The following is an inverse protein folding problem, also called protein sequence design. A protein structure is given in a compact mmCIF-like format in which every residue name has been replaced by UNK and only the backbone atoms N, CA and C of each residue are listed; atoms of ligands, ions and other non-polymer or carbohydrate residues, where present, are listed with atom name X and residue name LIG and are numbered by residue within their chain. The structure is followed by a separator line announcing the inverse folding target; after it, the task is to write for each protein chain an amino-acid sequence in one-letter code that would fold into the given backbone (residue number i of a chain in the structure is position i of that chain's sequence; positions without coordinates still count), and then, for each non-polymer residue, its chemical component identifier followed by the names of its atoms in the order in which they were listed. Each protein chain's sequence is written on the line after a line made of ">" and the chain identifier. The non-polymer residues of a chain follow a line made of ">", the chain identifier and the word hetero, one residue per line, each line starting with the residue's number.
data_IF_884970082841
#
_entry.id   IF_884970082841
#
_cell.length_a   1.000
_cell.length_b   1.000
_cell.length_c   1.000
_cell.angle_alpha   90.00
_cell.angle_beta   90.00
_cell.angle_gamma   90.00
#
_symmetry.space_group_name_H-M   'P 1'
#
loop_
_entity.id
_entity.type
_entity.pdbx_description
1 polymer ?
#
# COMPACT_ATOMS: atom_id res chain seq x y z
N UNK A 1 24.75 -43.22 26.04
CA UNK A 1 23.84 -43.40 24.76
C UNK A 1 22.83 -43.47 25.57
N UNK A 2 21.83 -41.87 25.91
CA UNK A 2 20.10 -41.62 26.60
C UNK A 2 20.01 -40.86 25.88
N UNK A 3 19.11 -40.55 25.15
CA UNK A 3 18.18 -39.35 25.02
C UNK A 3 18.40 -38.75 23.05
N UNK A 4 18.06 -40.61 22.24
CA UNK A 4 18.09 -40.36 21.29
C UNK A 4 16.15 -40.11 20.86
N UNK A 5 15.78 -39.35 21.45
CA UNK A 5 14.23 -38.92 21.21
C UNK A 5 14.37 -38.67 19.03
N UNK A 6 13.31 -39.55 19.25
CA UNK A 6 13.29 -39.61 17.62
C UNK A 6 12.15 -38.42 17.16
N UNK A 7 13.10 -37.66 16.57
CA UNK A 7 12.32 -36.28 16.32
C UNK A 7 11.56 -36.46 15.04
N UNK A 8 11.93 -37.08 13.96
CA UNK A 8 10.87 -37.28 13.25
C UNK A 8 11.36 -39.14 12.31
N UNK A 9 10.31 -40.01 12.42
CA UNK A 9 10.56 -41.27 12.05
C UNK A 9 11.16 -41.40 10.62
N UNK A 10 10.55 -40.97 9.46
CA UNK A 10 11.09 -41.02 8.61
C UNK A 10 11.17 -39.78 7.50
N UNK A 11 11.92 -39.70 6.57
CA UNK A 11 11.59 -39.22 5.43
C UNK A 11 10.70 -38.31 5.07
N UNK A 12 9.07 -39.10 4.94
CA UNK A 12 8.19 -39.02 4.30
C UNK A 12 7.42 -38.35 5.37
N UNK A 13 7.55 -38.01 6.09
CA UNK A 13 6.92 -37.09 7.55
C UNK A 13 7.21 -35.82 7.34
N UNK A 14 8.54 -35.49 6.84
CA UNK A 14 8.53 -33.75 6.55
C UNK A 14 7.29 -33.10 5.83
N UNK A 15 7.41 -31.69 6.40
CA UNK A 15 6.70 -31.11 5.85
C UNK A 15 7.55 -30.25 4.34
N UNK A 16 6.13 -29.84 3.23
CA UNK A 16 6.73 -29.91 1.95
C UNK A 16 8.02 -28.51 2.43
N UNK A 17 7.86 -27.62 3.22
CA UNK A 17 8.99 -26.50 3.50
C UNK A 17 10.14 -27.35 3.69
N UNK A 18 10.00 -28.54 4.81
CA UNK A 18 11.43 -28.88 5.21
C UNK A 18 11.91 -29.87 4.35
N UNK A 19 10.83 -30.83 3.34
CA UNK A 19 11.96 -31.37 2.50
C UNK A 19 11.97 -30.55 1.08
N UNK A 20 11.60 -29.17 0.55
CA UNK A 20 12.19 -28.22 0.13
C UNK A 20 13.65 -28.07 0.74
N UNK A 21 14.16 -27.81 1.53
CA UNK A 21 15.29 -27.44 2.16
C UNK A 21 16.27 -28.21 1.93
N UNK A 22 15.66 -29.61 2.27
CA UNK A 22 16.76 -30.57 2.50
C UNK A 22 17.10 -31.13 0.43
N UNK A 23 15.66 -30.73 0.31
CA UNK A 23 16.19 -30.88 -1.35
C UNK A 23 17.19 -30.56 -1.76
N UNK A 24 16.77 -28.90 -1.64
CA UNK A 24 18.30 -27.73 -2.00
C UNK A 24 19.23 -28.35 -1.56
N UNK A 25 19.72 -28.11 -0.51
CA UNK A 25 20.68 -28.77 0.45
C UNK A 25 21.47 -29.94 -0.49
N UNK A 26 20.89 -31.12 -0.59
CA UNK A 26 20.90 -32.40 -1.47
C UNK A 26 21.18 -32.33 -2.85
N UNK A 27 20.74 -31.16 -3.58
CA UNK A 27 20.77 -31.20 -5.31
C UNK A 27 22.07 -30.43 -5.44
N UNK A 28 22.36 -29.52 -4.64
CA UNK A 28 23.56 -28.37 -4.51
C UNK A 28 25.21 -29.76 -4.53
N UNK A 29 25.03 -30.68 -3.19
CA UNK A 29 25.91 -31.50 -3.43
C UNK A 29 26.22 -32.49 -4.19
N UNK A 30 24.66 -33.07 -4.48
CA UNK A 30 25.21 -34.14 -5.51
C UNK A 30 25.58 -33.35 -6.83
N UNK A 31 25.13 -32.26 -7.24
CA UNK A 31 25.55 -31.41 -8.68
C UNK A 31 26.93 -31.44 -8.63
N UNK A 32 27.30 -30.88 -7.14
CA UNK A 32 29.04 -30.89 -7.30
C UNK A 32 29.86 -31.99 -7.41
N UNK A 33 29.29 -33.21 -6.57
CA UNK A 33 29.89 -34.78 -6.61
C UNK A 33 29.77 -35.29 -8.12
N UNK A 34 28.87 -34.89 -8.68
CA UNK A 34 29.03 -35.38 -10.25
C UNK A 34 29.72 -34.79 -11.32
N UNK A 35 30.48 -33.30 -10.48
CA UNK A 35 31.44 -32.16 -11.00
C UNK A 35 32.95 -33.45 -11.16
N UNK A 36 33.30 -34.16 -10.52
CA UNK A 36 34.44 -34.63 -9.87
C UNK A 36 35.80 -33.61 -9.00
N UNK A 37 34.54 -32.78 -8.45
CA UNK A 37 34.89 -32.23 -6.79
C UNK A 37 35.33 -33.40 -6.03
N UNK A 38 36.72 -32.99 -5.44
CA UNK A 38 36.87 -33.44 -4.15
C UNK A 38 36.03 -32.79 -3.16
N UNK A 39 34.98 -33.70 -2.28
CA UNK A 39 34.18 -33.25 -1.53
C UNK A 39 34.73 -33.96 -0.20
N UNK A 40 35.40 -32.75 0.70
CA UNK A 40 36.04 -33.26 1.92
C UNK A 40 34.78 -32.21 3.27
N UNK A 41 34.69 -31.16 2.49
CA UNK A 41 33.45 -30.46 3.53
C UNK A 41 32.69 -29.50 2.79
N UNK A 42 31.71 -28.77 3.46
CA UNK A 42 30.94 -27.81 2.49
C UNK A 42 31.95 -26.66 1.66
N UNK A 43 32.59 -25.97 2.23
CA UNK A 43 33.32 -25.09 1.83
C UNK A 43 34.17 -25.56 0.43
N UNK A 44 34.13 -26.43 -0.02
CA UNK A 44 35.03 -27.35 -1.24
C UNK A 44 33.91 -27.12 -2.66
N UNK A 45 33.26 -27.18 -2.03
CA UNK A 45 31.64 -26.98 -3.04
C UNK A 45 31.69 -25.36 -3.83
N UNK A 46 31.72 -25.54 -5.11
CA UNK A 46 32.01 -24.09 -5.77
C UNK A 46 31.04 -23.88 -6.94
N UNK A 47 30.65 -22.84 -7.21
CA UNK A 47 29.39 -22.98 -8.13
C UNK A 47 28.75 -21.52 -8.37
N UNK A 48 27.35 -21.42 -8.87
CA UNK A 48 26.60 -20.42 -9.31
C UNK A 48 24.95 -21.17 -9.15
N UNK A 49 24.43 -21.26 -8.22
CA UNK A 49 23.21 -21.85 -7.89
C UNK A 49 21.96 -20.57 -8.37
N UNK A 50 21.17 -20.87 -9.16
CA UNK A 50 19.81 -20.29 -9.87
C UNK A 50 18.33 -20.59 -8.89
N UNK A 51 17.71 -19.80 -8.57
CA UNK A 51 16.80 -20.36 -7.98
C UNK A 51 15.53 -19.32 -8.12
N UNK A 52 14.48 -19.80 -8.70
CA UNK A 52 13.23 -19.01 -8.84
C UNK A 52 12.50 -19.98 -7.69
N UNK A 53 11.64 -18.19 -7.31
CA UNK A 53 10.86 -18.59 -5.64
C UNK A 53 11.33 -19.10 -4.18
N UNK A 54 12.70 -19.31 -4.05
CA UNK A 54 13.60 -19.91 -3.56
C UNK A 54 12.65 -20.13 -1.52
N UNK A 55 11.68 -19.06 -1.53
CA UNK A 55 10.78 -18.75 -0.46
C UNK A 55 9.17 -19.82 -0.50
N UNK A 56 8.75 -20.01 -2.08
CA UNK A 56 7.71 -21.58 -2.14
C UNK A 56 7.71 -22.24 -0.99
N UNK A 57 5.98 -21.99 -0.37
CA UNK A 57 5.97 -22.78 0.48
C UNK A 57 6.84 -23.15 2.02
N UNK A 58 7.89 -22.20 2.34
CA UNK A 58 8.31 -22.18 3.38
C UNK A 58 7.64 -21.52 4.46
N UNK A 59 7.84 -22.21 5.82
CA UNK A 59 7.01 -20.97 6.70
C UNK A 59 7.93 -20.37 7.42
N UNK A 60 7.36 -19.27 7.59
CA UNK A 60 8.01 -17.48 7.85
C UNK A 60 9.44 -17.74 8.77
N UNK A 61 9.42 -18.69 9.75
CA UNK A 61 10.21 -19.34 10.54
C UNK A 61 11.54 -19.65 9.75
N UNK A 62 11.08 -20.73 8.42
CA UNK A 62 12.53 -21.23 7.46
C UNK A 62 12.47 -20.25 6.64
N UNK A 63 11.99 -19.27 6.31
CA UNK A 63 12.49 -18.27 5.64
C UNK A 63 13.65 -17.26 6.14
N UNK A 64 13.13 -17.08 7.56
CA UNK A 64 14.25 -15.66 7.85
C UNK A 64 15.34 -16.36 8.62
N UNK A 65 15.41 -17.96 9.20
CA UNK A 65 15.77 -18.85 10.17
C UNK A 65 16.70 -19.55 9.30
N UNK A 66 16.39 -20.31 8.70
CA UNK A 66 16.84 -21.72 8.25
C UNK A 66 17.31 -21.28 6.90
N UNK A 67 16.71 -20.67 5.90
CA UNK A 67 17.34 -20.44 4.62
C UNK A 67 18.36 -19.74 4.57
N UNK A 68 18.72 -18.67 4.78
CA UNK A 68 19.73 -17.78 4.94
C UNK A 68 20.92 -18.89 5.86
N UNK A 69 20.63 -19.59 6.84
CA UNK A 69 22.07 -20.52 7.13
C UNK A 69 22.13 -21.10 6.24
N UNK A 70 21.67 -22.02 5.52
CA UNK A 70 21.44 -22.69 4.16
C UNK A 70 22.39 -22.46 3.30
N UNK A 71 22.26 -21.38 2.72
CA UNK A 71 22.74 -20.02 2.30
C UNK A 71 24.33 -20.08 2.32
N UNK A 72 24.70 -19.70 3.61
CA UNK A 72 25.63 -19.66 4.51
C UNK A 72 26.41 -20.88 4.61
N UNK A 73 25.77 -21.83 4.58
CA UNK A 73 26.69 -23.05 5.00
C UNK A 73 27.81 -23.58 3.77
N UNK A 74 27.18 -22.80 2.23
CA UNK A 74 28.02 -23.32 1.09
C UNK A 74 28.48 -21.84 0.44
N UNK A 75 29.92 -21.20 1.24
CA UNK A 75 30.59 -19.84 1.37
C UNK A 75 31.05 -19.43 -0.49
N UNK A 76 31.26 -20.68 -0.74
CA UNK A 76 31.98 -20.64 -2.48
C UNK A 76 31.11 -20.53 -3.20
N UNK A 77 29.88 -20.52 -2.98
CA UNK A 77 29.07 -20.91 -3.84
C UNK A 77 28.06 -19.21 -3.96
N UNK A 78 27.67 -19.08 -4.86
CA UNK A 78 26.83 -17.94 -5.43
C UNK A 78 25.21 -18.18 -6.06
N UNK A 79 24.44 -17.28 -4.90
CA UNK A 79 23.20 -17.41 -5.36
C UNK A 79 22.60 -16.06 -5.91
N UNK A 80 21.87 -17.22 -7.10
CA UNK A 80 21.18 -15.90 -7.64
C UNK A 80 19.48 -16.11 -7.57
N UNK A 81 18.51 -15.60 -6.73
CA UNK A 81 17.73 -15.92 -6.03
C UNK A 81 16.13 -15.11 -6.54
N UNK A 82 15.62 -15.34 -6.61
CA UNK A 82 14.06 -14.38 -6.79
C UNK A 82 13.23 -15.29 -5.40
N UNK A 83 12.78 -14.05 -4.99
CA UNK A 83 11.82 -14.05 -3.47
C UNK A 83 10.87 -13.09 -3.61
N UNK A 84 9.41 -13.92 -2.47
CA UNK A 84 8.44 -12.62 -2.48
C UNK A 84 8.54 -12.83 -1.49
N UNK A 85 9.13 -13.20 -0.67
CA UNK A 85 8.80 -12.91 1.13
C UNK A 85 10.07 -12.26 2.01
N UNK A 86 9.31 -11.09 2.47
CA UNK A 86 10.12 -10.11 3.04
C UNK A 86 11.27 -10.52 3.81
N UNK A 87 10.43 -11.67 4.86
CA UNK A 87 11.36 -12.13 5.96
C UNK A 87 12.61 -12.94 5.66
N UNK A 88 12.35 -13.41 4.88
CA UNK A 88 13.87 -13.98 3.88
C UNK A 88 14.89 -12.73 3.99
N UNK A 89 14.77 -11.23 3.38
CA UNK A 89 15.43 -10.67 2.99
C UNK A 89 16.08 -10.36 4.64
N UNK A 90 15.29 -10.25 5.44
CA UNK A 90 15.74 -9.68 6.75
C UNK A 90 16.79 -10.88 7.32
N UNK A 91 16.59 -12.20 7.33
CA UNK A 91 17.47 -13.38 7.47
C UNK A 91 18.75 -13.49 7.05
N UNK A 92 18.78 -12.99 5.33
CA UNK A 92 19.98 -12.51 4.96
C UNK A 92 20.54 -11.30 5.34
N UNK A 93 19.97 -10.38 5.79
CA UNK A 93 20.54 -9.00 6.34
C UNK A 93 21.41 -9.85 8.04
N UNK A 94 20.55 -10.28 8.72
CA UNK A 94 20.82 -11.08 9.95
C UNK A 94 22.11 -12.05 9.68
N UNK A 95 22.17 -12.55 8.63
CA UNK A 95 23.16 -14.02 8.72
C UNK A 95 24.25 -13.07 7.94
N UNK A 96 24.18 -12.34 6.85
CA UNK A 96 25.47 -11.80 5.64
C UNK A 96 25.59 -10.06 6.28
N UNK A 97 24.83 -9.35 6.85
CA UNK A 97 24.87 -7.85 6.52
C UNK A 97 24.63 -7.31 5.87
N UNK A 98 24.20 -6.00 5.85
CA UNK A 98 23.93 -5.07 4.73
C UNK A 98 25.04 -5.16 3.67
N UNK A 99 26.24 -5.48 3.35
CA UNK A 99 26.63 -5.42 2.20
C UNK A 99 27.16 -6.90 1.56
N UNK A 100 26.93 -7.92 2.30
CA UNK A 100 26.90 -9.29 1.98
C UNK A 100 26.26 -9.81 1.07
N UNK A 101 25.20 -9.24 0.30
CA UNK A 101 23.94 -9.01 -0.68
C UNK A 101 24.14 -8.72 -1.36
N UNK A 102 23.38 -8.38 -2.49
CA UNK A 102 22.50 -7.53 -3.53
C UNK A 102 20.93 -7.83 -3.73
N UNK A 103 19.90 -6.42 -3.77
CA UNK A 103 18.79 -6.78 -4.22
C UNK A 103 18.32 -5.74 -4.99
N UNK A 104 18.01 -6.82 -5.92
CA UNK A 104 17.49 -6.29 -7.43
C UNK A 104 15.72 -6.69 -7.66
N UNK A 105 15.46 -5.18 -7.57
CA UNK A 105 13.93 -4.93 -7.87
C UNK A 105 13.60 -5.13 -9.44
N UNK A 106 12.76 -6.23 -9.66
CA UNK A 106 11.88 -6.66 -11.31
C UNK A 106 10.44 -6.04 -11.15
N UNK A 107 10.51 -5.64 -12.43
CA UNK A 107 11.07 -5.48 -13.33
C UNK A 107 12.29 -4.30 -13.73
N UNK A 108 12.48 -3.72 -12.96
CA UNK A 108 13.14 -2.43 -13.21
C UNK A 108 14.30 -2.30 -12.90
N UNK A 109 15.05 -3.39 -12.54
CA UNK A 109 16.42 -3.85 -12.68
C UNK A 109 17.17 -3.06 -11.52
N UNK A 110 16.91 -2.38 -11.05
CA UNK A 110 16.59 -1.15 -9.74
C UNK A 110 17.18 -1.95 -8.45
N UNK A 111 18.74 -1.71 -7.95
CA UNK A 111 19.49 -2.18 -6.57
C UNK A 111 18.75 -1.00 -5.62
N UNK A 112 18.27 -2.04 -4.89
CA UNK A 112 17.66 -1.54 -3.81
C UNK A 112 18.45 -1.85 -2.09
N UNK A 113 18.06 -0.65 -1.07
CA UNK A 113 19.04 -0.78 -0.06
C UNK A 113 18.00 -2.13 0.76
N UNK A 114 19.04 -2.53 1.61
CA UNK A 114 18.07 -3.38 2.50
C UNK A 114 17.27 -2.65 3.53
N UNK A 115 18.41 -1.54 4.40
CA UNK A 115 17.91 -0.83 4.95
C UNK A 115 16.20 -0.10 4.67
N UNK A 116 15.95 0.24 3.37
CA UNK A 116 14.60 0.37 2.83
C UNK A 116 13.31 -0.79 3.19
N UNK A 117 13.54 -1.61 3.48
CA UNK A 117 12.83 -2.49 3.78
C UNK A 117 12.91 -2.96 5.76
N UNK A 118 13.67 -2.56 6.61
CA UNK A 118 14.01 -2.74 7.52
C UNK A 118 13.00 -2.11 7.97
N UNK A 119 12.42 -0.75 8.29
CA UNK A 119 11.06 -0.08 8.28
C UNK A 119 10.17 -0.87 8.66
N UNK A 120 10.02 -0.98 7.16
CA UNK A 120 8.63 -1.82 7.05
C UNK A 120 8.67 -3.55 7.79
N UNK A 121 9.73 -4.38 7.76
CA UNK A 121 10.02 -5.15 8.67
C UNK A 121 9.85 -4.97 10.27
N UNK A 122 10.32 -3.96 10.76
CA UNK A 122 10.55 -3.62 12.30
C UNK A 122 8.88 -3.29 12.65
N UNK A 123 8.41 -2.99 11.69
CA UNK A 123 6.54 -2.78 12.54
C UNK A 123 6.23 -4.41 12.07
N UNK A 124 6.74 -5.19 11.10
CA UNK A 124 6.37 -6.66 11.09
C UNK A 124 6.49 -7.59 12.40
N UNK A 125 7.86 -7.45 12.80
CA UNK A 125 8.70 -8.35 13.87
C UNK A 125 7.83 -7.67 15.58
N UNK A 126 7.98 -6.36 15.53
CA UNK A 126 7.04 -5.73 16.58
C UNK A 126 5.61 -5.84 16.46
N UNK A 127 4.98 -6.65 15.66
CA UNK A 127 3.55 -7.56 15.10
C UNK A 127 3.59 -9.09 15.74
N UNK A 128 4.81 -9.59 15.94
CA UNK A 128 5.30 -11.07 15.80
C UNK A 128 5.41 -11.16 17.03
N UNK A 129 6.45 -10.54 17.72
CA UNK A 129 6.64 -10.43 19.41
C UNK A 129 5.57 -10.72 20.50
N UNK A 130 4.43 -10.48 20.40
CA UNK A 130 2.94 -10.40 21.48
C UNK A 130 2.76 -11.83 21.08
N UNK A 131 3.60 -12.86 21.44
CA UNK A 131 3.02 -14.18 21.42
C UNK A 131 2.24 -14.93 22.83
N UNK A 132 0.88 -14.26 22.68
CA UNK A 132 0.01 -14.81 23.60
C UNK A 132 -1.69 -14.44 22.73
N UNK A 133 -2.29 -15.01 21.81
CA UNK A 133 -3.53 -14.64 21.40
C UNK A 133 -3.62 -14.80 19.92
N UNK A 134 -3.21 -16.09 19.22
CA UNK A 134 -3.13 -16.32 17.49
C UNK A 134 -5.00 -16.22 17.50
N UNK A 135 -5.51 -16.52 18.24
CA UNK A 135 -6.96 -16.46 17.73
C UNK A 135 -7.80 -15.18 18.32
N UNK A 136 -7.57 -14.47 19.18
CA UNK A 136 -8.28 -13.20 19.37
C UNK A 136 -7.93 -11.96 18.64
N UNK A 137 -6.55 -12.02 18.37
CA UNK A 137 -5.22 -11.09 17.82
C UNK A 137 -5.73 -11.25 16.26
N UNK A 138 -6.13 -12.47 15.71
CA UNK A 138 -6.78 -12.20 14.36
C UNK A 138 -7.86 -11.78 14.39
N UNK A 139 -8.91 -11.20 15.30
CA UNK A 139 -10.07 -10.53 15.37
C UNK A 139 -9.68 -9.57 15.87
N UNK A 140 -8.76 -9.48 16.76
CA UNK A 140 -8.29 -7.98 16.99
C UNK A 140 -7.57 -7.31 16.12
N UNK A 141 -6.66 -7.90 15.20
CA UNK A 141 -6.05 -7.08 13.95
C UNK A 141 -6.86 -6.61 12.75
N UNK A 142 -8.28 -7.65 12.22
CA UNK A 142 -9.24 -7.05 11.85
C UNK A 142 -9.65 -6.06 12.24
N UNK A 143 -9.41 -5.86 13.82
CA UNK A 143 -9.74 -4.16 14.23
C UNK A 143 -8.85 -3.14 14.62
N UNK A 144 -7.77 -3.59 14.00
CA UNK A 144 -6.46 -2.75 14.14
C UNK A 144 -5.63 -1.93 13.24
N UNK A 145 -6.16 -3.26 11.89
CA UNK A 145 -5.18 -2.63 10.67
C UNK A 145 -5.93 -1.50 10.17
N UNK A 146 -6.04 -0.40 10.78
CA UNK A 146 -6.43 0.52 10.40
C UNK A 146 -6.70 0.51 8.64
N UNK A 147 -8.22 1.33 7.76
CA UNK A 147 -8.23 1.27 6.65
C UNK A 147 -7.54 2.04 5.49
N UNK A 148 -7.03 2.44 4.80
CA UNK A 148 -6.34 3.30 4.77
C UNK A 148 -7.15 4.38 3.41
N UNK A 149 -7.19 5.59 3.45
CA UNK A 149 -8.20 6.11 2.68
C UNK A 149 -7.27 7.29 1.73
N UNK A 150 -6.68 6.86 0.36
CA UNK A 150 -5.98 7.81 -0.41
C UNK A 150 -7.21 8.56 -1.19
N UNK A 151 -6.60 9.76 -0.93
CA UNK A 151 -7.18 11.34 -1.72
C UNK A 151 -6.33 11.67 -2.55
N UNK A 152 -7.18 12.63 -3.64
CA UNK A 152 -5.93 12.99 -4.53
C UNK A 152 -4.98 14.10 -4.18
N UNK A 153 -5.38 14.83 -3.07
CA UNK A 153 -4.35 15.96 -2.57
C UNK A 153 -4.42 16.29 -1.24
N UNK A 154 -3.47 17.23 -0.85
CA UNK A 154 -3.50 17.20 0.75
C UNK A 154 -4.08 18.16 1.48
N UNK A 155 -4.98 18.85 0.37
CA UNK A 155 -6.20 19.86 0.84
C UNK A 155 -7.46 19.07 1.50
N UNK A 156 -7.41 18.06 0.45
CA UNK A 156 -8.51 16.84 0.21
C UNK A 156 -8.61 16.38 2.43
N UNK A 157 -7.38 16.09 2.53
CA UNK A 157 -6.99 15.56 3.66
C UNK A 157 -7.23 16.63 4.77
N UNK A 158 -7.14 17.68 4.50
CA UNK A 158 -7.36 18.90 5.85
C UNK A 158 -8.80 18.88 5.71
N UNK A 159 -9.49 19.23 4.42
CA UNK A 159 -11.15 19.16 4.51
C UNK A 159 -11.58 18.18 5.34
N UNK A 160 -11.16 16.81 5.08
CA UNK A 160 -11.95 16.04 5.54
C UNK A 160 -11.64 15.95 6.53
N UNK A 161 -10.16 16.05 7.48
CA UNK A 161 -10.14 16.52 9.22
C UNK A 161 -11.00 17.26 9.82
N UNK A 162 -11.14 18.49 9.12
CA UNK A 162 -11.78 19.66 9.54
C UNK A 162 -13.57 19.00 9.48
N UNK A 163 -14.02 18.70 8.12
CA UNK A 163 -15.29 17.95 8.29
C UNK A 163 -15.52 17.18 9.34
N UNK A 164 -14.65 16.37 9.66
CA UNK A 164 -15.09 15.00 11.08
C UNK A 164 -15.14 15.80 11.97
N UNK A 165 -14.43 17.22 12.25
CA UNK A 165 -14.34 17.59 13.83
C UNK A 165 -15.90 18.36 13.54
N UNK A 166 -16.69 19.13 12.51
CA UNK A 166 -17.64 19.35 12.34
C UNK A 166 -19.29 18.41 12.67
N UNK A 167 -19.00 16.85 11.68
CA UNK A 167 -19.78 16.40 11.45
C UNK A 167 -19.65 14.99 12.86
N UNK A 168 -18.83 15.74 13.47
CA UNK A 168 -18.83 14.65 14.59
C UNK A 168 -17.97 13.12 14.30
N UNK A 169 -17.56 12.83 12.77
CA UNK A 169 -16.54 12.04 12.40
C UNK A 169 -15.39 11.64 13.13
N UNK A 170 -14.92 12.40 14.09
CA UNK A 170 -13.56 12.09 14.43
C UNK A 170 -13.64 10.65 14.76
N UNK A 171 -14.28 10.00 15.43
CA UNK A 171 -13.93 8.48 15.40
C UNK A 171 -13.84 7.58 14.16
N UNK A 172 -14.68 7.81 13.03
CA UNK A 172 -14.02 7.35 11.93
C UNK A 172 -12.90 7.63 11.23
N UNK A 173 -12.51 9.16 11.43
CA UNK A 173 -10.94 8.90 11.12
C UNK A 173 -9.93 8.59 11.72
N UNK A 174 -10.27 8.22 12.95
CA UNK A 174 -9.09 7.44 14.25
C UNK A 174 -9.49 6.38 13.51
N UNK A 175 -10.62 5.34 13.01
CA UNK A 175 -10.15 4.32 12.70
C UNK A 175 -9.47 3.81 11.20
N UNK A 176 -9.00 5.41 10.85
CA UNK A 176 -8.52 5.02 9.04
C UNK A 176 -7.35 5.80 9.13
N UNK A 177 -6.34 5.79 8.24
CA UNK A 177 -5.49 6.77 7.80
C UNK A 177 -5.73 7.40 6.31
N UNK A 178 -5.61 8.11 6.45
CA UNK A 178 -5.10 9.26 5.70
C UNK A 178 -4.31 9.19 4.87
N UNK A 179 -3.91 9.24 3.20
CA UNK A 179 -3.10 9.26 2.50
C UNK A 179 -3.20 10.42 1.43
N UNK A 180 -2.19 11.28 1.21
CA UNK A 180 -2.21 11.64 -0.23
C UNK A 180 -1.70 11.27 -1.76
N UNK A 181 -2.58 11.11 -2.75
CA UNK A 181 -2.33 10.24 -3.71
C UNK A 181 -0.87 10.78 -4.46
N UNK A 182 -0.26 12.16 -4.43
CA UNK A 182 0.50 13.09 -4.70
C UNK A 182 1.88 12.11 -4.50
N UNK A 183 2.17 11.62 -3.69
CA UNK A 183 3.44 10.90 -3.05
C UNK A 183 3.20 9.52 -3.95
N UNK A 184 2.66 9.10 -4.33
CA UNK A 184 2.72 8.01 -5.31
C UNK A 184 2.54 8.57 -7.10
N UNK A 185 2.18 9.59 -7.21
CA UNK A 185 1.78 10.36 -8.40
C UNK A 185 0.56 9.63 -9.02
N UNK A 186 -0.27 9.89 -8.31
CA UNK A 186 -1.85 10.02 -8.53
C UNK A 186 -1.85 8.89 -8.05
N UNK A 187 -3.51 8.46 -7.71
CA UNK A 187 -4.65 7.70 -7.41
C UNK A 187 -4.62 6.73 -8.38
N UNK A 188 -4.61 6.41 -9.58
CA UNK A 188 -4.03 5.68 -10.69
C UNK A 188 -3.28 5.20 -10.60
N UNK A 189 -1.99 5.13 -10.37
CA UNK A 189 -0.84 4.72 -10.38
C UNK A 189 -0.78 3.61 -8.88
N UNK A 190 -1.33 3.72 -8.01
CA UNK A 190 -1.75 3.36 -6.49
C UNK A 190 -3.17 1.97 -7.03
N UNK A 191 -3.61 2.24 -8.01
CA UNK A 191 -4.72 1.27 -8.35
C UNK A 191 -4.45 0.51 -9.00
N UNK A 192 -3.30 0.69 -10.24
CA UNK A 192 -2.27 -0.12 -10.99
C UNK A 192 -1.16 -1.11 -10.62
N UNK A 193 -0.37 -0.18 -9.00
CA UNK A 193 0.28 -1.40 -7.98
C UNK A 193 -0.20 -2.57 -7.60
N UNK A 194 -1.82 -2.04 -7.22
CA UNK A 194 -2.56 -2.96 -6.44
C UNK A 194 -3.69 -3.99 -7.23
N UNK A 195 -3.17 -4.04 -9.11
CA UNK A 195 -3.45 -5.00 -9.70
C UNK A 195 -2.82 -6.37 -10.27
N UNK A 196 -1.49 -6.17 -9.44
CA UNK A 196 -0.81 -7.61 -9.58
C UNK A 196 -1.18 -8.25 -7.71
N UNK A 197 -0.39 -9.23 -7.99
CA UNK A 197 -1.48 -10.49 -7.46
C UNK A 197 -1.05 -10.10 -5.52
N UNK A 198 -0.66 -8.91 -5.17
CA UNK A 198 -0.72 -8.11 -4.23
C UNK A 198 -1.68 -7.97 -3.53
N UNK A 199 -2.73 -8.25 -3.89
CA UNK A 199 -3.93 -7.61 -3.92
C UNK A 199 -5.01 -8.76 -2.88
N UNK A 200 -4.50 -9.83 -3.28
CA UNK A 200 -4.93 -11.04 -2.47
C UNK A 200 -4.31 -11.42 -1.16
N UNK A 201 -3.44 -10.55 -0.67
CA UNK A 201 -2.10 -10.79 0.30
C UNK A 201 -2.59 -9.34 1.30
N UNK A 202 -3.62 -8.63 0.88
CA UNK A 202 -3.37 -7.49 1.62
C UNK A 202 -4.47 -7.28 2.92
N UNK A 203 -4.21 -7.32 4.24
CA UNK A 203 -4.63 -7.77 5.56
C UNK A 203 -5.64 -6.48 5.41
N UNK A 204 -5.25 -5.27 5.02
CA UNK A 204 -6.97 -4.41 5.51
C UNK A 204 -6.85 -3.83 4.25
N UNK A 205 -8.50 -2.76 4.46
CA UNK A 205 -9.16 -2.61 3.09
C UNK A 205 -8.56 -1.00 2.66
N UNK A 206 -7.94 -0.98 1.09
CA UNK A 206 -7.82 0.49 0.93
C UNK A 206 -8.94 0.64 0.24
N UNK A 207 -9.17 2.32 0.01
CA UNK A 207 -10.09 3.37 -0.59
C UNK A 207 -9.07 3.83 -0.93
N UNK A 208 -9.64 4.20 -2.35
CA UNK A 208 -9.31 5.20 -3.30
C UNK A 208 -10.17 6.34 -4.06
N UNK A 209 -10.47 7.17 -2.97
CA UNK A 209 -11.42 8.07 -2.77
C UNK A 209 -11.09 9.36 -4.13
N UNK A 210 -11.80 9.27 -5.55
CA UNK A 210 -11.59 10.17 -6.92
C UNK A 210 -12.10 11.58 -6.16
N UNK A 211 -12.02 12.46 -6.79
CA UNK A 211 -12.68 13.55 -6.91
C UNK A 211 -13.84 13.65 -8.18
N UNK A 212 -14.90 14.17 -7.75
CA UNK A 212 -16.24 14.45 -8.62
C UNK A 212 -15.71 14.01 -10.42
N UNK A 213 -15.05 15.09 -10.51
CA UNK A 213 -15.02 15.25 -11.93
C UNK A 213 -14.11 14.01 -12.40
N UNK A 214 -13.36 13.10 -11.99
CA UNK A 214 -12.48 12.21 -12.32
C UNK A 214 -13.21 11.72 -13.69
N UNK A 215 -14.50 11.55 -14.29
CA UNK A 215 -15.25 10.64 -14.75
C UNK A 215 -14.52 9.05 -14.52
N UNK A 216 -14.56 8.58 -13.52
CA UNK A 216 -14.43 7.32 -13.12
C UNK A 216 -15.62 5.94 -12.63
N UNK A 217 -15.67 5.21 -12.25
CA UNK A 217 -16.09 4.08 -11.85
C UNK A 217 -15.75 3.87 -10.95
N UNK A 218 -17.15 3.48 -9.87
CA UNK A 218 -16.87 2.67 -9.03
C UNK A 218 -16.51 1.15 -9.38
N UNK A 219 -15.25 0.53 -8.42
CA UNK A 219 -14.96 -0.83 -8.53
C UNK A 219 -14.30 -1.28 -7.47
N UNK A 220 -14.67 -2.49 -7.23
CA UNK A 220 -13.98 -2.88 -6.08
C UNK A 220 -13.06 -4.31 -6.42
N UNK A 221 -12.34 -4.76 -6.20
CA UNK A 221 -11.53 -5.64 -6.22
C UNK A 221 -11.03 -6.04 -4.66
N UNK A 222 -11.08 -7.29 -4.55
CA UNK A 222 -10.91 -7.83 -2.79
C UNK A 222 -11.17 -6.94 -1.95
N UNK A 223 -9.78 -6.53 -1.35
CA UNK A 223 -10.06 -5.49 -0.11
C UNK A 223 -9.97 -3.99 -0.44
N UNK A 224 -9.52 -3.62 -1.75
CA UNK A 224 -9.49 -2.41 -2.71
C UNK A 224 -10.22 -1.91 -3.35
N UNK A 225 -10.91 -0.68 -2.87
CA UNK A 225 -12.06 -0.13 -2.96
C UNK A 225 -11.94 0.76 -3.72
N UNK A 226 -12.18 1.62 -4.65
CA UNK A 226 -12.39 2.70 -5.77
C UNK A 226 -13.52 3.48 -5.73
N UNK A 227 -13.52 4.53 -5.09
CA UNK A 227 -15.18 5.33 -5.80
C UNK A 227 -14.61 6.35 -5.80
N UNK A 228 -15.83 7.24 -6.26
CA UNK A 228 -15.65 8.52 -6.91
C UNK A 228 -16.84 9.40 -6.05
N UNK A 229 -16.72 10.29 -5.44
CA UNK A 229 -17.27 11.49 -4.80
C UNK A 229 -18.06 12.09 -5.92
N UNK A 230 -19.73 11.81 -4.91
CA UNK A 230 -21.21 12.44 -5.80
C UNK A 230 -20.88 13.58 -6.29
N UNK A 231 -21.35 14.53 -7.54
CA UNK A 231 -21.55 15.83 -7.75
C UNK A 231 -22.74 16.32 -7.14
N UNK A 232 -22.14 17.40 -6.82
CA UNK A 232 -23.43 18.66 -7.23
C UNK A 232 -23.73 18.14 -8.00
N UNK A 233 -24.89 18.31 -8.63
CA UNK A 233 -25.64 18.96 -9.84
C UNK A 233 -25.88 20.62 -9.57
N UNK A 234 -25.40 21.36 -11.10
CA UNK A 234 -25.53 22.82 -10.85
C UNK A 234 -24.82 23.60 -9.92
N UNK A 235 -24.17 22.76 -9.01
CA UNK A 235 -23.33 23.48 -8.07
C UNK A 235 -22.09 24.45 -9.05
N UNK A 236 -21.46 25.60 -8.68
CA UNK A 236 -21.16 26.73 -9.51
C UNK A 236 -19.23 26.15 -9.93
N UNK A 237 -18.89 25.39 -8.44
CA UNK A 237 -17.60 24.88 -8.72
C UNK A 237 -17.53 23.38 -8.93
N UNK A 238 -17.87 23.03 -10.28
CA UNK A 238 -18.01 21.55 -10.72
C UNK A 238 -16.29 20.27 -10.37
N UNK A 239 -15.84 20.86 -9.59
CA UNK A 239 -13.74 20.27 -10.46
C UNK A 239 -13.49 20.21 -8.61
N UNK A 240 -12.87 19.01 -8.44
CA UNK A 240 -12.07 18.51 -7.25
C UNK A 240 -13.07 18.25 -5.87
N UNK A 241 -12.34 18.15 -5.15
CA UNK A 241 -13.28 18.05 -3.66
C UNK A 241 -13.98 19.31 -3.35
N UNK A 242 -13.85 20.56 -3.91
CA UNK A 242 -14.55 21.87 -3.43
C UNK A 242 -15.96 21.89 -4.18
N UNK A 243 -16.12 20.68 -5.20
CA UNK A 243 -17.66 20.66 -5.65
C UNK A 243 -18.63 19.90 -4.30
N UNK A 244 -18.34 19.64 -3.35
CA UNK A 244 -19.57 19.15 -1.95
C UNK A 244 -19.38 20.75 -1.05
N UNK A 245 -18.45 21.47 -1.21
CA UNK A 245 -19.26 23.09 -0.85
C UNK A 245 -20.52 23.52 -1.31
N UNK A 246 -21.31 24.04 -0.88
CA UNK A 246 -22.97 24.46 -1.07
C UNK A 246 -22.35 26.15 -1.68
N UNK A 247 -23.64 26.18 -2.88
CA UNK A 247 -23.65 27.74 -3.40
C UNK A 247 -23.71 28.76 -2.25
N UNK A 248 -24.19 28.61 -1.42
CA UNK A 248 -24.16 29.46 -0.40
C UNK A 248 -22.66 29.95 0.25
N UNK A 249 -22.03 28.91 0.58
CA UNK A 249 -20.47 28.48 0.83
C UNK A 249 -19.58 29.35 -0.19
N UNK A 250 -19.67 29.12 -1.26
CA UNK A 250 -19.31 29.46 -2.27
C UNK A 250 -19.34 31.00 -2.60
N UNK A 251 -20.54 31.36 -2.56
CA UNK A 251 -20.74 32.88 -2.36
C UNK A 251 -20.12 33.47 -1.14
N UNK A 252 -20.17 33.31 0.16
CA UNK A 252 -19.68 33.69 1.08
C UNK A 252 -18.30 34.19 0.86
N UNK A 253 -16.99 32.59 0.27
CA UNK A 253 -16.07 33.23 0.24
C UNK A 253 -15.43 33.46 -0.68
N UNK A 254 -16.42 33.92 -1.93
CA UNK A 254 -16.70 35.07 -3.28
C UNK A 254 -16.67 36.37 -2.32
N UNK A 255 -17.83 36.65 -1.34
CA UNK A 255 -18.03 37.75 -0.80
C UNK A 255 -16.78 38.32 0.36
N UNK A 256 -15.92 37.42 1.06
CA UNK A 256 -15.61 38.03 1.99
C UNK A 256 -13.90 37.81 1.35
N UNK A 257 -13.66 36.91 0.12
CA UNK A 257 -11.93 36.59 -0.14
C UNK A 257 -12.16 36.30 -2.12
N UNK A 258 -12.70 37.15 -2.73
CA UNK A 258 -12.81 36.98 -3.89
C UNK A 258 -11.41 36.18 -4.89
N UNK A 259 -10.14 36.52 -4.13
CA UNK A 259 -9.40 36.15 -4.75
C UNK A 259 -8.96 34.53 -4.75
N UNK A 260 -9.93 34.12 -4.28
CA UNK A 260 -10.43 32.38 -4.15
C UNK A 260 -10.68 31.52 -5.04
N UNK A 261 -11.88 32.46 -5.93
CA UNK A 261 -12.67 31.68 -6.83
C UNK A 261 -12.64 32.54 -8.17
N UNK A 262 -12.48 32.05 -9.39
CA UNK A 262 -11.75 32.82 -10.49
C UNK A 262 -13.79 32.33 -11.01
N UNK A 263 -13.94 33.25 -11.74
CA UNK A 263 -15.22 33.23 -12.78
C UNK A 263 -15.20 33.26 -14.43
N UNK A 264 -15.74 32.55 -14.91
CA UNK A 264 -15.69 32.74 -15.81
C UNK A 264 -17.53 32.48 -16.06
N UNK A 265 -17.77 33.82 -17.48
CA UNK A 265 -18.70 34.04 -17.88
C UNK A 265 -19.27 33.40 -18.99
N UNK A 266 -20.43 33.27 -19.15
CA UNK A 266 -21.08 32.19 -20.25
C UNK A 266 -20.74 33.15 -21.53
N UNK A 267 -20.05 32.42 -22.30
CA UNK A 267 -19.73 32.15 -23.25
C UNK A 267 -20.07 31.46 -24.60
N UNK A 268 -19.86 31.62 -26.15
CA UNK A 268 -20.01 30.44 -26.82
C UNK A 268 -19.20 30.18 -27.94
N UNK A 269 -18.73 28.81 -27.74
CA UNK A 269 -17.18 28.02 -28.83
C UNK A 269 -17.95 27.62 -30.28
N UNK A 270 -17.23 27.67 -31.19
CA UNK A 270 -17.43 26.82 -32.24
C UNK A 270 -17.03 25.99 -32.75
N UNK A 271 -16.96 24.84 -32.68
CA UNK A 271 -16.38 23.19 -33.02
C UNK A 271 -16.78 22.49 -33.92
N UNK A 272 -16.01 22.75 -35.15
CA UNK A 272 -16.08 21.64 -36.32
C UNK A 272 -17.62 22.37 -36.71
N UNK A 273 -17.90 23.59 -36.81
CA UNK A 273 -18.65 24.32 -37.45
C UNK A 273 -20.01 24.21 -36.52
N UNK A 274 -20.33 23.40 -35.39
CA UNK A 274 -21.29 23.22 -34.26
C UNK A 274 -20.95 24.78 -33.53
N UNK A 275 -21.93 25.46 -32.56
CA UNK A 275 -22.12 26.08 -31.84
C UNK A 275 -22.09 25.83 -30.41
N UNK A 276 -21.46 25.92 -29.85
CA UNK A 276 -21.47 24.85 -28.03
C UNK A 276 -21.46 26.39 -27.39
N UNK A 277 -23.18 26.45 -26.52
CA UNK A 277 -22.93 27.43 -25.17
C UNK A 277 -21.85 26.77 -24.14
N UNK A 278 -20.59 27.64 -23.69
CA UNK A 278 -20.29 27.38 -22.61
C UNK A 278 -20.73 28.23 -21.14
N UNK A 279 -21.87 27.58 -20.54
CA UNK A 279 -22.38 28.18 -19.09
C UNK A 279 -20.65 29.02 -18.81
N UNK A 280 -21.83 29.96 -17.78
CA UNK A 280 -21.57 30.72 -16.62
C UNK A 280 -20.42 29.50 -15.61
N UNK A 281 -19.36 29.52 -15.06
CA UNK A 281 -18.61 28.44 -14.06
C UNK A 281 -17.97 29.33 -13.21
N UNK A 282 -17.84 28.85 -11.74
CA UNK A 282 -16.59 29.20 -11.15
C UNK A 282 -16.01 28.32 -10.53
N UNK A 283 -14.38 28.72 -10.97
CA UNK A 283 -13.48 27.17 -10.05
C UNK A 283 -12.50 28.00 -8.89
N UNK A 284 -12.16 27.22 -8.44
CA UNK A 284 -11.16 27.60 -7.28
C UNK A 284 -9.94 28.27 -8.36
N UNK A 285 -9.02 28.95 -7.51
CA UNK A 285 -8.10 29.85 -8.33
C UNK A 285 -6.63 28.65 -7.82
N UNK A 286 -5.76 28.07 -9.05
CA UNK A 286 -5.39 27.50 -8.73
C UNK A 286 -3.94 27.73 -7.68
N UNK A 287 -3.53 28.56 -7.45
CA UNK A 287 -2.82 29.32 -6.72
C UNK A 287 -3.13 29.66 -5.45
N UNK A 288 -4.41 29.70 -5.43
CA UNK A 288 -4.97 30.22 -3.83
C UNK A 288 -5.76 29.20 -2.78
N UNK A 289 -5.74 28.04 -3.91
CA UNK A 289 -6.61 26.81 -2.95
C UNK A 289 -5.84 26.41 -1.71
N UNK A 290 -4.71 26.29 -1.66
CA UNK A 290 -4.20 26.80 -0.44
C UNK A 290 -4.92 27.52 0.80
N UNK A 291 -4.71 28.47 0.04
CA UNK A 291 -5.26 29.71 1.16
C UNK A 291 -6.70 29.38 1.53
N UNK A 292 -7.57 28.59 0.22
CA UNK A 292 -8.98 28.99 0.38
C UNK A 292 -9.19 27.93 1.72
N UNK A 293 -8.66 26.97 1.22
CA UNK A 293 -8.75 25.59 2.30
C UNK A 293 -8.38 25.82 3.55
N UNK A 294 -7.34 27.04 3.92
CA UNK A 294 -6.71 27.29 5.29
C UNK A 294 -8.29 28.29 5.72
N UNK A 295 -8.46 29.36 4.89
CA UNK A 295 -9.78 30.14 5.54
C UNK A 295 -10.63 29.36 5.55
N UNK A 296 -10.92 28.17 5.12
CA UNK A 296 -12.43 27.64 5.72
C UNK A 296 -12.11 26.72 6.77
N UNK A 297 -11.20 26.33 7.31
CA UNK A 297 -10.62 25.22 8.26
C UNK A 297 -10.88 26.80 9.33
N UNK A 298 -10.43 27.40 9.38
CA UNK A 298 -10.16 28.24 10.21
C UNK A 298 -12.41 29.15 10.38
N UNK A 299 -12.27 29.61 9.60
CA UNK A 299 -13.09 30.58 9.69
C UNK A 299 -15.31 29.67 9.24
N UNK A 300 -14.80 28.26 8.98
CA UNK A 300 -16.09 27.56 7.96
C UNK A 300 -16.84 27.07 9.66
N UNK A 301 -17.92 26.28 9.18
CA UNK A 301 -19.47 25.97 9.89
C UNK A 301 -19.29 24.77 9.41
N UNK A 302 -20.48 24.30 10.67
CA UNK A 302 -20.64 22.71 10.36
C UNK A 302 -21.96 22.66 9.14
N UNK A 303 -22.73 23.64 8.65
CA UNK A 303 -23.22 23.91 7.52
C UNK A 303 -22.47 23.83 6.07
N UNK A 304 -21.17 24.25 6.02
CA UNK A 304 -20.42 24.66 5.04
C UNK A 304 -19.89 23.42 4.31
N UNK A 305 -19.44 22.63 5.71
CA UNK A 305 -19.22 20.96 5.16
C UNK A 305 -19.46 19.82 4.92
N UNK A 306 -21.53 20.38 5.69
CA UNK A 306 -22.14 19.43 5.55
C UNK A 306 -22.34 18.62 3.90
N UNK A 307 -21.45 18.84 3.18
CA UNK A 307 -21.33 18.43 2.04
C UNK A 307 -20.25 16.93 2.13
N UNK A 308 -19.64 17.30 2.80
CA UNK A 308 -18.39 16.02 3.04
C UNK A 308 -19.22 14.90 3.89
N UNK A 309 -20.56 15.04 4.43
CA UNK A 309 -21.08 13.52 4.79
C UNK A 309 -21.33 12.44 3.70
N UNK A 310 -21.39 13.00 2.52
CA UNK A 310 -21.14 11.95 1.48
C UNK A 310 -19.63 10.93 1.78
N UNK A 311 -19.06 11.77 1.38
CA UNK A 311 -17.53 11.45 1.64
C UNK A 311 -17.40 10.40 3.15
N UNK A 312 -17.41 10.76 3.69
CA UNK A 312 -18.33 9.37 5.11
C UNK A 312 -18.84 8.62 5.30
N UNK A 313 -20.00 8.46 4.93
CA UNK A 313 -21.16 7.92 4.14
C UNK A 313 -20.37 6.55 3.45
N UNK A 314 -19.84 7.24 1.94
CA UNK A 314 -18.74 5.93 1.29
C UNK A 314 -17.67 5.59 2.40
N UNK A 315 -17.08 6.11 3.23
CA UNK A 315 -15.98 5.32 3.95
C UNK A 315 -16.45 4.69 4.79
N UNK A 316 -17.37 4.94 5.67
CA UNK A 316 -18.74 4.35 6.34
C UNK A 316 -18.79 3.14 5.77
N UNK A 317 -19.78 2.51 4.84
CA UNK A 317 -20.18 1.70 3.87
C UNK A 317 -19.21 0.31 3.81
N UNK A 318 -18.01 1.20 3.15
CA UNK A 318 -16.71 0.35 3.06
C UNK A 318 -15.61 -0.31 4.34
N UNK A 319 -15.95 0.59 5.42
CA UNK A 319 -15.35 -0.14 6.49
C UNK A 319 -16.51 -1.15 7.50
N UNK A 320 -17.55 -0.57 7.57
CA UNK A 320 -18.55 -1.83 8.41
C UNK A 320 -18.93 -2.91 7.13
N UNK A 321 -18.89 -2.64 6.25
CA UNK A 321 -19.14 -3.84 5.33
C UNK A 321 -18.41 -5.24 4.95
#
# INVERSE_FOLDING_TARGET
>A
MKDEQVWVPNLFQLSTGEVQLVNLFLSIIRDYDLSEGEFNNLNDIKGVVIIDEIDAHLHAVHQKDVLPKLIKSFPNVQFIVTSHAPLFLLGMEQEFGEDGFEIINLPNGKKVAANDFSEFIAAYEAFKETTKHREEIFSEIQEHSKPIVFVEGDYDIRYLNKAAEFLGKTNLLDCIQLKDGDGFGNLDKIWKSYNNSVSEVLPNKIILLYDCDTNKQDIQKNLVFKRVLPSIVDNPISIGIENLFSEDTINKIEGENPQYIDIHEESSKRVRGVETNIPASKTVNKDEKGNMCSWLCENGTAEDFSGFETAFNIIESIING
#
